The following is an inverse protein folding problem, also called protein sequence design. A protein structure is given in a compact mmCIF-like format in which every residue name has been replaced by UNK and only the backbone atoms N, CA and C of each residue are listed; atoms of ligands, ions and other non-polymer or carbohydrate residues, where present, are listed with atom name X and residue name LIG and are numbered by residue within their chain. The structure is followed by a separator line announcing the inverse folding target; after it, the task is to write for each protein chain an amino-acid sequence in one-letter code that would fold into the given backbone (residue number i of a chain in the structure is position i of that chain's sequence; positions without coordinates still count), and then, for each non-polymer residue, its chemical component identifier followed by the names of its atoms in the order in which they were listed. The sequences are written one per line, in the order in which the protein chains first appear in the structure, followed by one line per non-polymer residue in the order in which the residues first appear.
data_IF_039973418514
#
_entry.id   IF_039973418514
#
_cell.length_a   1.000
_cell.length_b   1.000
_cell.length_c   1.000
_cell.angle_alpha   90.00
_cell.angle_beta   90.00
_cell.angle_gamma   90.00
#
_symmetry.space_group_name_H-M   'P 1'
#
loop_
_entity.id
_entity.type
_entity.pdbx_description
1 polymer ?
#
# COMPACT_ATOMS: atom_id res chain seq x y z
N UNK A 1 18.92 6.62 0.80
CA UNK A 1 17.55 5.49 0.86
C UNK A 1 17.67 4.61 -0.38
N UNK A 2 18.05 3.81 0.25
CA UNK A 2 17.82 2.53 -0.90
C UNK A 2 16.33 1.79 -1.11
N UNK A 3 15.65 1.61 -2.07
CA UNK A 3 14.96 1.19 -2.20
C UNK A 3 14.79 -0.15 -2.94
N UNK A 4 14.04 -0.99 -2.57
CA UNK A 4 13.39 -2.27 -3.74
C UNK A 4 12.01 -2.00 -3.57
N UNK A 5 11.67 -2.71 -4.80
CA UNK A 5 10.51 -2.68 -5.36
C UNK A 5 9.82 -3.87 -5.68
N UNK A 6 8.57 -4.24 -5.77
CA UNK A 6 7.87 -5.36 -5.78
C UNK A 6 6.40 -4.68 -6.71
N UNK A 7 6.61 -4.98 -8.11
CA UNK A 7 5.17 -4.82 -8.78
C UNK A 7 4.30 -5.70 -8.18
N UNK A 8 2.90 -5.46 -8.24
CA UNK A 8 1.83 -6.34 -8.29
C UNK A 8 0.87 -6.45 -9.47
N UNK A 9 0.09 -7.18 -10.07
CA UNK A 9 -0.41 -6.71 -11.05
C UNK A 9 -1.83 -6.33 -10.95
N UNK A 10 -2.37 -6.17 -9.61
CA UNK A 10 -3.60 -5.73 -8.91
C UNK A 10 -3.68 -5.25 -7.70
N UNK A 11 -4.35 -4.06 -7.13
CA UNK A 11 -4.44 -4.07 -5.66
C UNK A 11 -4.49 -4.73 -4.93
N UNK A 12 -5.70 -5.51 -4.73
CA UNK A 12 -5.92 -6.88 -4.19
C UNK A 12 -4.44 -7.79 -3.64
N UNK A 13 -3.53 -7.85 -4.59
CA UNK A 13 -2.46 -8.61 -4.18
C UNK A 13 -1.70 -8.06 -3.32
N UNK A 14 -1.58 -6.68 -3.17
CA UNK A 14 -1.00 -5.76 -2.80
C UNK A 14 -1.28 -5.74 -0.76
N UNK A 15 -3.11 -5.28 -0.97
CA UNK A 15 -3.95 -6.07 0.07
C UNK A 15 -3.93 -7.36 0.68
N UNK A 16 -3.22 -8.22 -0.17
CA UNK A 16 -2.64 -9.61 0.90
C UNK A 16 -1.79 -9.34 1.25
N UNK A 17 -0.44 -9.01 0.97
CA UNK A 17 0.50 -8.94 1.06
C UNK A 17 0.57 -8.55 2.63
N UNK A 18 0.07 -7.09 2.46
CA UNK A 18 -0.30 -6.05 3.64
C UNK A 18 -0.85 -6.70 4.62
N UNK A 19 -2.04 -7.92 4.32
CA UNK A 19 -2.75 -8.18 5.48
C UNK A 19 -1.99 -9.07 6.31
N UNK A 20 -0.77 -9.96 5.63
CA UNK A 20 -0.39 -10.84 6.00
C UNK A 20 0.93 -10.60 7.09
N UNK A 21 1.79 -9.04 6.53
CA UNK A 21 2.32 -8.83 7.53
C UNK A 21 1.86 -8.32 8.34
N UNK A 22 0.53 -7.43 8.36
CA UNK A 22 0.39 -6.90 9.81
C UNK A 22 0.42 -7.59 11.15
N UNK A 23 0.44 -6.48 11.99
CA UNK A 23 0.29 -7.36 13.42
C UNK A 23 -1.43 -7.67 13.56
N UNK A 24 -1.56 -8.92 14.32
CA UNK A 24 -2.60 -10.15 14.58
C UNK A 24 -3.74 -8.82 15.04
N UNK A 25 -3.95 -7.57 15.66
CA UNK A 25 -4.56 -6.59 16.21
C UNK A 25 -4.92 -5.81 15.28
N UNK A 26 -3.72 -5.31 14.15
CA UNK A 26 -4.31 -4.18 13.48
C UNK A 26 -5.28 -4.54 12.13
N UNK A 27 -6.55 -4.59 12.31
CA UNK A 27 -7.46 -4.53 10.78
C UNK A 27 -7.74 -3.95 10.10
N UNK A 28 -7.03 -2.37 10.16
CA UNK A 28 -6.85 -1.12 9.26
C UNK A 28 -5.46 -0.87 9.21
N UNK A 29 -5.81 -0.67 8.08
CA UNK A 29 -4.00 -0.52 6.86
C UNK A 29 -4.21 0.61 6.34
N UNK A 30 -3.05 1.76 6.02
CA UNK A 30 -3.27 2.61 5.34
C UNK A 30 -2.84 2.09 3.63
N UNK A 31 -3.42 2.48 2.96
CA UNK A 31 -2.77 2.16 1.22
C UNK A 31 -2.46 3.53 0.83
N UNK A 32 -1.18 4.08 0.06
CA UNK A 32 -1.27 4.75 -0.53
C UNK A 32 -1.67 5.40 -2.17
N UNK A 33 -2.70 6.21 -2.66
CA UNK A 33 -2.69 6.36 -4.18
C UNK A 33 -2.17 7.68 -4.56
N UNK A 34 -1.25 7.72 -5.42
CA UNK A 34 -0.08 8.72 -5.54
C UNK A 34 0.84 8.63 -7.11
N UNK A 35 0.24 9.89 -7.68
CA UNK A 35 1.25 9.84 -9.04
C UNK A 35 1.05 8.76 -10.00
N UNK A 36 0.11 8.32 -9.95
CA UNK A 36 -0.66 7.04 -10.83
C UNK A 36 -0.13 5.79 -10.07
N UNK A 37 0.50 5.64 -9.20
CA UNK A 37 0.72 4.42 -8.10
C UNK A 37 -0.45 4.31 -6.69
N UNK A 38 -0.36 3.00 -6.59
CA UNK A 38 -1.38 2.45 -5.40
C UNK A 38 0.02 1.90 -4.44
N UNK A 39 0.68 2.12 -3.34
CA UNK A 39 1.49 1.22 -2.99
C UNK A 39 1.64 1.56 -1.16
N UNK A 40 1.97 0.76 -0.88
CA UNK A 40 2.52 0.63 0.58
C UNK A 40 4.44 0.89 0.67
N UNK A 41 4.91 1.16 1.43
CA UNK A 41 6.62 1.81 1.74
C UNK A 41 6.59 0.77 3.39
N UNK A 42 7.44 0.15 3.39
CA UNK A 42 7.61 -0.43 4.60
C UNK A 42 9.50 -0.42 4.75
N UNK A 43 9.87 -0.16 6.01
CA UNK A 43 10.76 -0.05 6.48
C UNK A 43 11.61 -1.42 6.87
N UNK A 44 13.17 -1.28 5.52
CA UNK A 44 13.40 -3.01 5.87
C UNK A 44 14.23 -2.74 7.37
N UNK A 45 14.75 -1.56 7.24
CA UNK A 45 15.96 -1.55 8.85
C UNK A 45 15.52 -0.36 9.41
N UNK A 46 14.21 -0.50 10.43
CA UNK A 46 13.23 0.21 10.90
C UNK A 46 14.62 1.43 11.62
N UNK A 47 15.77 0.14 12.46
CA UNK A 47 16.68 1.14 13.31
C UNK A 47 17.33 2.32 12.64
N UNK A 48 18.00 1.63 11.26
CA UNK A 48 18.67 2.62 10.50
C UNK A 48 18.12 3.78 9.50
N UNK A 49 16.53 3.28 9.19
CA UNK A 49 16.05 4.33 8.58
C UNK A 49 16.43 4.38 6.67
N UNK A 50 17.21 3.53 6.48
CA UNK A 50 18.48 3.87 5.42
C UNK A 50 17.82 2.93 3.81
N UNK A 51 16.58 1.94 4.49
CA UNK A 51 16.54 0.82 2.92
C UNK A 51 15.05 0.71 3.17
N UNK A 52 14.07 0.49 2.45
CA UNK A 52 12.64 0.73 2.42
C UNK A 52 12.66 -0.26 0.82
N UNK A 53 11.08 -0.89 1.23
CA UNK A 53 10.82 -1.85 0.17
C UNK A 53 9.19 -0.77 -0.34
N UNK A 54 9.01 -0.75 -1.45
CA UNK A 54 7.82 -0.08 -2.00
C UNK A 54 7.27 -1.00 -2.87
N UNK A 55 6.28 -1.65 -1.94
CA UNK A 55 5.36 -2.77 -2.70
C UNK A 55 4.13 -1.63 -3.57
N UNK A 56 3.91 -2.32 -4.80
CA UNK A 56 2.81 -1.01 -5.46
C UNK A 56 2.17 -2.07 -6.90
N UNK A 57 1.26 -1.22 -7.75
CA UNK A 57 0.90 -1.53 -8.88
C UNK A 57 0.40 -0.18 -9.20
N UNK A 58 0.94 -0.43 -11.08
CA UNK A 58 0.71 1.11 -11.39
C UNK A 58 -0.92 1.13 -11.98
N UNK A 59 -1.22 2.50 -11.23
CA UNK A 59 -2.79 2.69 -11.41
C UNK A 59 -2.96 3.93 -10.32
N UNK A 60 -4.38 4.09 -9.90
CA UNK A 60 -5.40 4.99 -9.01
C UNK A 60 -6.09 4.11 -8.83
N UNK A 61 -6.56 4.61 -6.74
CA UNK A 61 -7.46 3.23 -6.29
C UNK A 61 -8.08 4.79 -5.70
N UNK A 62 -9.20 4.85 -5.78
CA UNK A 62 -10.27 5.71 -5.25
C UNK A 62 -10.92 5.26 -4.35
N UNK A 63 -11.64 6.03 -3.34
CA UNK A 63 -12.06 5.33 -1.90
C UNK A 63 -11.77 6.35 -0.84
N UNK A 64 -12.30 6.34 0.44
CA UNK A 64 -11.95 6.78 1.45
C UNK A 64 -11.68 5.32 2.38
N UNK A 65 -12.33 4.39 2.66
CA UNK A 65 -12.35 2.87 3.17
C UNK A 65 -12.77 2.18 2.49
N UNK A 66 -11.48 0.87 2.59
CA UNK A 66 -12.42 -0.60 1.68
C UNK A 66 -12.11 -1.65 2.79
N UNK A 67 -13.56 -2.29 2.43
CA UNK A 67 -13.29 -3.65 3.16
C UNK A 67 -13.24 -4.60 2.22
N UNK A 68 -11.58 -5.18 2.79
CA UNK A 68 -11.08 -6.59 1.66
C UNK A 68 -11.61 -7.91 2.45
N UNK A 69 -12.01 -8.60 1.29
CA UNK A 69 -12.49 -9.98 1.72
C UNK A 69 -11.27 -11.40 1.63
N UNK A 70 -10.72 -11.43 2.18
CA UNK A 70 -9.34 -12.14 1.49
C UNK A 70 -9.70 -13.51 0.75
N UNK A 71 -10.46 -14.03 1.15
CA UNK A 71 -11.24 -15.83 0.37
C UNK A 71 -11.60 -15.12 -0.92
N UNK A 72 -12.18 -13.91 -1.09
CA UNK A 72 -12.58 -14.18 -2.24
C UNK A 72 -11.72 -13.03 -3.49
N UNK A 73 -10.70 -12.40 -2.43
CA UNK A 73 -9.78 -11.54 -3.16
C UNK A 73 -10.51 -10.11 -3.96
N UNK A 74 -11.49 -9.87 -3.09
CA UNK A 74 -11.74 -8.77 -3.39
C UNK A 74 -12.36 -7.32 -2.64
N UNK A 75 -12.35 -6.41 -2.37
CA UNK A 75 -12.98 -4.88 -2.13
C UNK A 75 -14.11 -4.37 -2.30
N UNK A 76 -14.66 -3.82 -1.37
CA UNK A 76 -15.69 -2.58 -1.23
C UNK A 76 -15.52 -1.30 -0.60
N UNK A 77 -16.05 -0.42 -1.37
CA UNK A 77 -16.07 0.89 -0.30
C UNK A 77 -16.98 0.65 0.28
N UNK A 78 -16.71 1.25 1.69
CA UNK A 78 -17.50 1.42 3.22
C UNK A 78 -17.72 2.52 3.78
N UNK A 79 -18.38 2.94 4.79
CA UNK A 79 -18.81 4.27 5.81
C UNK A 79 -17.93 4.17 6.97
N UNK A 80 -17.97 2.81 7.36
CA UNK A 80 -17.47 2.59 8.72
C UNK A 80 -16.68 1.59 8.50
N UNK A 81 -15.45 1.10 9.35
CA UNK A 81 -15.21 -0.21 9.97
C UNK A 81 -16.11 -1.26 11.10
N UNK A 82 -16.59 -1.78 10.83
CA UNK A 82 -18.08 -2.65 11.68
C UNK A 82 -17.56 -3.35 12.37
N UNK A 83 -16.49 -4.09 11.31
CA UNK A 83 -16.12 -5.77 12.18
C UNK A 83 -14.63 -5.80 12.03
N UNK A 84 -14.69 -6.43 13.66
CA UNK A 84 -13.15 -6.41 13.76
C UNK A 84 -12.65 -7.76 13.17
N UNK A 85 -13.42 -8.87 12.80
CA UNK A 85 -12.46 -9.85 11.97
C UNK A 85 -12.71 -9.48 9.94
N UNK A 86 -12.69 -8.19 10.11
CA UNK A 86 -12.44 -7.49 8.49
C UNK A 86 -11.52 -6.90 8.62
N UNK A 87 -10.23 -7.26 7.31
CA UNK A 87 -9.61 -5.95 7.70
C UNK A 87 -9.83 -4.94 6.51
N UNK A 88 -9.81 -3.62 6.94
CA UNK A 88 -9.79 -2.65 5.57
C UNK A 88 -8.37 -2.03 5.58
N UNK A 89 -8.69 -1.03 4.50
CA UNK A 89 -7.49 -0.36 3.72
C UNK A 89 -8.39 1.42 3.89
N UNK A 90 -7.41 2.02 4.64
CA UNK A 90 -8.17 3.39 4.64
C UNK A 90 -6.68 3.91 3.34
N UNK A 91 -7.75 4.63 2.22
CA UNK A 91 -6.58 4.97 0.75
C UNK A 91 -6.40 6.68 1.03
N UNK A 92 -5.02 6.69 0.93
CA UNK A 92 -4.91 7.74 1.44
C UNK A 92 -3.96 8.46 0.47
N UNK A 93 -4.42 9.80 -0.36
CA UNK A 93 -4.15 10.60 -1.78
C UNK A 93 -2.85 11.79 -0.86
N UNK A 94 -2.11 11.64 -0.67
CA UNK A 94 -1.07 12.76 0.01
C UNK A 94 -0.81 13.60 -1.55
N UNK A 95 -0.90 15.03 -0.55
CA UNK A 95 -0.63 15.94 -1.74
C UNK A 95 0.70 16.29 -1.99
N UNK A 96 1.60 15.39 -1.33
CA UNK A 96 3.08 15.34 -1.40
C UNK A 96 3.82 14.13 -0.48
N UNK A 97 4.62 13.93 -0.90
CA UNK A 97 5.09 12.33 -0.14
C UNK A 97 6.77 12.30 -0.82
N UNK A 98 7.57 12.47 0.06
CA UNK A 98 9.19 13.26 -0.70
C UNK A 98 9.96 11.79 -0.75
N UNK A 99 9.58 10.58 0.44
CA UNK A 99 9.83 9.24 0.20
C UNK A 99 9.11 9.02 -1.46
N UNK A 100 8.14 8.62 -1.15
CA UNK A 100 7.34 8.39 -2.43
C UNK A 100 7.98 8.85 -4.05
N UNK A 101 8.01 10.30 -3.93
CA UNK A 101 9.02 10.57 -5.06
C UNK A 101 10.06 10.36 -5.11
N UNK A 102 10.59 10.31 -4.37
CA UNK A 102 12.25 9.55 -4.36
C UNK A 102 12.14 7.67 -5.33
N UNK A 103 11.24 6.94 -4.54
CA UNK A 103 10.95 5.92 -5.17
C UNK A 103 10.61 5.96 -6.39
N UNK A 104 9.64 6.60 -6.90
CA UNK A 104 8.50 6.37 -8.20
C UNK A 104 9.99 7.20 -9.11
N UNK A 105 10.58 8.28 -8.90
CA UNK A 105 12.14 8.72 -9.64
C UNK A 105 12.93 7.68 -9.88
N UNK A 106 13.32 6.76 -8.99
CA UNK A 106 14.43 5.72 -9.53
C UNK A 106 13.46 4.77 -10.27
N UNK A 107 11.99 4.39 -9.71
CA UNK A 107 11.29 3.04 -10.27
C UNK A 107 11.37 3.58 -11.96
N UNK A 108 10.73 4.93 -12.24
CA UNK A 108 10.75 5.39 -13.79
C UNK A 108 11.96 5.44 -14.82
N UNK A 109 13.28 5.73 -14.02
CA UNK A 109 14.42 5.79 -14.65
C UNK A 109 14.76 4.21 -15.12
N UNK A 110 14.59 2.93 -14.41
CA UNK A 110 14.60 1.77 -14.21
C UNK A 110 13.89 1.40 -15.10
N UNK A 111 12.83 2.12 -15.79
CA UNK A 111 12.07 1.42 -16.91
C UNK A 111 12.57 1.98 -18.59
N UNK A 112 13.50 3.03 -18.09
CA UNK A 112 14.12 3.34 -19.62
C UNK A 112 15.12 2.54 -20.38
#
# INVERSE_FOLDING_TARGET
MDFEFEEFDSPEDIFIAMSTMAPPMKNILPINSYKGYVFSIIPLTPASGNSYLMIYVKGKLDGKLLEFDMNLKKFKNVESAERSDKIYFVVLTPKSNTIADAAIRILEKKST
#
